data_IF_792893253449
#
_entry.id   IF_792893253449
#
_cell.length_a   1.000
_cell.length_b   1.000
_cell.length_c   1.000
_cell.angle_alpha   90.00
_cell.angle_beta   90.00
_cell.angle_gamma   90.00
#
_symmetry.space_group_name_H-M   'P 1'
#
loop_
_entity.id
_entity.type
_entity.pdbx_description
1 polymer ?
#
# COMPACT_ATOMS: atom_id res chain seq x y z
N UNK A 1 59.70 -65.88 -16.60
CA UNK A 1 58.33 -65.22 -17.32
C UNK A 1 59.03 -63.69 -16.83
N UNK A 2 60.08 -63.24 -17.88
CA UNK A 2 60.10 -61.73 -17.46
C UNK A 2 59.38 -60.74 -18.21
N UNK A 3 58.74 -60.19 -17.59
CA UNK A 3 58.50 -58.48 -17.94
C UNK A 3 58.21 -57.94 -18.56
N UNK A 4 57.93 -57.12 -19.84
CA UNK A 4 58.39 -56.67 -21.11
C UNK A 4 58.89 -55.25 -20.44
N UNK A 5 60.27 -54.85 -20.75
CA UNK A 5 60.54 -53.15 -20.90
C UNK A 5 59.39 -52.64 -21.38
N UNK A 6 59.08 -51.64 -20.39
CA UNK A 6 57.96 -50.40 -20.91
C UNK A 6 58.83 -49.09 -20.81
N UNK A 7 58.65 -48.21 -22.12
CA UNK A 7 59.51 -47.31 -22.55
C UNK A 7 58.32 -45.77 -21.97
N UNK A 8 59.62 -45.22 -21.34
CA UNK A 8 58.97 -44.13 -19.90
C UNK A 8 58.11 -43.05 -21.01
N UNK A 9 58.77 -42.80 -21.86
CA UNK A 9 58.01 -41.54 -22.72
C UNK A 9 56.65 -41.74 -23.61
N UNK A 10 55.94 -43.25 -23.12
CA UNK A 10 54.97 -43.82 -23.76
C UNK A 10 53.10 -43.35 -23.38
N UNK A 11 52.43 -42.69 -24.22
CA UNK A 11 51.09 -42.25 -23.99
C UNK A 11 50.58 -43.12 -22.93
N UNK A 12 49.35 -42.92 -21.92
CA UNK A 12 48.48 -44.12 -21.55
C UNK A 12 47.53 -44.35 -22.62
N UNK A 13 47.78 -45.92 -23.42
CA UNK A 13 46.92 -46.62 -23.67
C UNK A 13 45.60 -46.36 -23.93
N UNK A 14 45.18 -46.60 -22.68
CA UNK A 14 43.58 -46.41 -21.87
C UNK A 14 42.58 -45.52 -21.83
N UNK A 15 41.80 -44.77 -22.29
CA UNK A 15 40.87 -44.13 -21.46
C UNK A 15 39.72 -44.63 -20.38
N UNK A 16 39.86 -43.88 -19.31
CA UNK A 16 38.82 -44.31 -18.62
C UNK A 16 37.33 -44.35 -18.49
N UNK A 17 36.62 -45.67 -18.41
CA UNK A 17 35.46 -45.83 -18.44
C UNK A 17 34.63 -45.98 -17.53
N UNK A 18 33.73 -44.82 -17.13
CA UNK A 18 32.50 -44.70 -16.01
C UNK A 18 31.92 -46.12 -16.60
N UNK A 19 31.79 -46.63 -15.40
CA UNK A 19 31.09 -48.28 -15.24
C UNK A 19 29.78 -47.67 -14.17
N UNK A 20 28.82 -48.24 -13.79
CA UNK A 20 27.78 -48.31 -13.36
C UNK A 20 28.27 -48.96 -11.78
N UNK A 21 28.28 -48.55 -10.94
CA UNK A 21 28.55 -48.75 -9.25
C UNK A 21 28.48 -50.21 -8.75
N UNK A 22 29.25 -50.79 -8.55
CA UNK A 22 29.08 -52.19 -8.66
C UNK A 22 27.97 -52.65 -7.87
N UNK A 23 27.85 -54.28 -7.85
CA UNK A 23 26.62 -54.03 -6.78
C UNK A 23 27.15 -54.58 -4.95
N UNK A 24 26.49 -54.29 -4.27
CA UNK A 24 27.36 -53.45 -3.34
C UNK A 24 27.01 -54.93 -2.56
N UNK A 25 27.96 -55.49 -0.94
CA UNK A 25 28.00 -56.67 -0.29
C UNK A 25 26.27 -57.18 -0.16
N UNK A 26 25.66 -58.17 -0.23
CA UNK A 26 24.73 -58.61 0.68
C UNK A 26 24.23 -57.81 1.47
N UNK A 27 22.66 -57.60 1.51
CA UNK A 27 22.08 -56.59 2.80
C UNK A 27 22.58 -57.54 4.20
N UNK A 28 22.99 -56.45 5.06
CA UNK A 28 23.30 -57.47 6.39
C UNK A 28 22.06 -57.21 6.92
N UNK A 29 21.84 -58.43 7.69
CA UNK A 29 20.26 -58.72 8.40
C UNK A 29 20.53 -58.04 9.46
N UNK A 30 19.41 -56.61 9.71
CA UNK A 30 19.03 -56.03 10.77
C UNK A 30 18.02 -56.76 11.82
N UNK A 31 18.63 -56.54 12.66
CA UNK A 31 17.73 -57.43 13.80
C UNK A 31 16.87 -56.04 15.11
N UNK A 32 15.51 -55.94 14.55
CA UNK A 32 14.57 -54.77 15.02
C UNK A 32 14.59 -55.45 16.47
N UNK A 33 13.90 -54.49 16.65
CA UNK A 33 12.68 -55.43 18.25
C UNK A 33 11.42 -55.42 17.40
N UNK A 34 10.26 -56.39 17.95
CA UNK A 34 8.89 -55.87 17.12
C UNK A 34 8.57 -54.58 17.26
N UNK A 35 7.63 -54.39 15.48
CA UNK A 35 7.27 -53.40 15.15
C UNK A 35 6.27 -52.86 16.55
N UNK A 36 6.23 -51.86 17.15
CA UNK A 36 5.39 -51.11 17.95
C UNK A 36 4.03 -51.10 17.27
N UNK A 37 2.99 -50.88 17.89
CA UNK A 37 1.54 -50.53 17.03
C UNK A 37 1.37 -49.11 17.29
N UNK A 38 0.86 -48.60 16.13
CA UNK A 38 0.98 -47.32 16.14
C UNK A 38 -0.79 -47.41 16.08
N UNK A 39 -0.96 -46.37 17.25
CA UNK A 39 -2.23 -45.69 16.87
C UNK A 39 -2.79 -44.90 15.64
N UNK A 40 -4.41 -44.94 15.48
CA UNK A 40 -4.65 -44.20 14.24
C UNK A 40 -4.42 -42.45 14.96
N UNK A 41 -4.51 -42.44 16.32
CA UNK A 41 -4.08 -40.93 16.22
C UNK A 41 -3.16 -40.00 16.36
N UNK A 42 -1.93 -41.25 16.40
CA UNK A 42 -0.51 -40.92 16.49
C UNK A 42 -0.33 -40.47 14.43
N UNK A 43 -0.62 -41.98 13.77
CA UNK A 43 -1.09 -41.78 12.69
C UNK A 43 -1.79 -40.61 12.21
N UNK A 44 -2.87 -39.77 12.36
CA UNK A 44 -3.20 -38.76 12.19
C UNK A 44 -2.26 -37.46 12.43
N UNK A 45 -1.52 -37.65 13.65
CA UNK A 45 -1.28 -36.26 14.06
C UNK A 45 -0.09 -36.06 13.07
N UNK A 46 0.89 -37.39 12.80
CA UNK A 46 1.85 -36.99 11.35
C UNK A 46 1.10 -37.26 10.19
N UNK A 47 -0.06 -36.51 10.18
CA UNK A 47 -0.46 -36.16 8.57
C UNK A 47 0.30 -35.09 7.86
N UNK A 48 1.59 -34.80 7.23
CA UNK A 48 1.55 -33.31 6.91
C UNK A 48 1.07 -32.92 5.87
N UNK A 49 0.24 -32.03 6.23
CA UNK A 49 -0.80 -31.50 4.89
C UNK A 49 0.26 -30.93 3.34
N UNK A 50 -0.46 -30.96 2.18
CA UNK A 50 0.15 -30.81 1.13
C UNK A 50 0.70 -28.89 1.26
N UNK A 51 2.30 -28.97 0.67
CA UNK A 51 2.27 -27.57 0.47
C UNK A 51 1.79 -26.41 -0.74
N UNK A 52 0.76 -25.83 -0.47
CA UNK A 52 0.24 -24.85 -1.57
C UNK A 52 1.21 -23.70 -1.18
N UNK A 53 1.84 -22.81 -2.08
CA UNK A 53 2.82 -22.24 -2.02
C UNK A 53 2.27 -20.98 -3.25
N UNK A 54 2.51 -19.51 -2.16
CA UNK A 54 1.84 -18.75 -3.31
C UNK A 54 2.75 -17.96 -4.14
N UNK A 55 3.86 -18.39 -4.70
CA UNK A 55 5.21 -18.26 -5.25
C UNK A 55 5.01 -19.07 -6.94
N UNK A 56 5.65 -20.53 -6.48
CA UNK A 56 5.86 -21.52 -7.16
C UNK A 56 4.21 -22.54 -7.28
N UNK A 57 3.97 -23.35 -8.41
CA UNK A 57 3.10 -23.70 -9.14
C UNK A 57 3.61 -24.58 -10.39
N UNK A 58 4.81 -25.41 -9.93
CA UNK A 58 5.18 -26.06 -11.18
C UNK A 58 4.35 -27.09 -12.12
N UNK A 59 3.70 -27.63 -11.76
CA UNK A 59 2.53 -28.28 -12.44
C UNK A 59 1.06 -27.45 -12.91
N UNK A 60 1.32 -26.27 -12.31
CA UNK A 60 0.01 -25.48 -12.66
C UNK A 60 -0.76 -25.75 -12.46
N UNK A 61 -1.19 -26.91 -11.27
CA UNK A 61 -2.56 -26.93 -10.88
C UNK A 61 -3.30 -25.35 -10.48
N UNK A 62 -4.83 -25.74 -11.05
CA UNK A 62 -6.03 -24.75 -10.38
C UNK A 62 -6.43 -25.06 -9.09
N UNK A 63 -5.99 -24.12 -8.44
CA UNK A 63 -5.73 -23.98 -7.04
C UNK A 63 -7.37 -23.31 -6.29
N UNK A 64 -8.49 -23.60 -5.41
CA UNK A 64 -9.20 -22.51 -5.66
C UNK A 64 -8.85 -21.53 -4.29
N UNK A 65 -9.74 -20.33 -4.22
CA UNK A 65 -8.55 -19.46 -3.25
C UNK A 65 -8.80 -19.95 -1.57
N UNK A 66 -10.19 -20.42 -1.34
CA UNK A 66 -9.87 -20.67 -0.04
C UNK A 66 -8.82 -21.34 0.79
N UNK A 67 -8.28 -22.51 -0.08
CA UNK A 67 -6.82 -23.39 -0.03
C UNK A 67 -6.07 -22.90 -0.56
N UNK A 68 -5.51 -21.60 -1.58
CA UNK A 68 -4.40 -20.76 -1.83
C UNK A 68 -3.88 -20.12 -0.29
N UNK A 69 -5.32 -19.62 0.26
CA UNK A 69 -5.35 -18.28 1.21
C UNK A 69 -4.98 -19.19 2.87
N UNK A 70 -4.90 -20.14 2.70
CA UNK A 70 -5.30 -21.26 4.21
C UNK A 70 -3.74 -21.31 4.97
N UNK A 71 -3.10 -21.52 4.21
CA UNK A 71 -1.60 -20.97 4.52
C UNK A 71 -1.51 -20.06 4.69
N UNK A 72 -2.14 -18.75 4.61
CA UNK A 72 -1.62 -17.40 4.76
C UNK A 72 -2.18 -16.99 6.11
N UNK A 73 -1.26 -17.22 7.30
CA UNK A 73 -1.57 -16.76 8.73
C UNK A 73 -1.59 -15.39 8.79
N UNK A 74 -1.94 -14.91 7.85
CA UNK A 74 -2.14 -13.45 8.29
C UNK A 74 -3.91 -13.31 9.15
N UNK A 75 -4.37 -14.26 8.55
CA UNK A 75 -5.79 -13.70 9.29
C UNK A 75 -5.68 -14.47 10.95
N UNK A 76 -4.32 -14.91 11.66
CA UNK A 76 -4.25 -14.83 12.93
C UNK A 76 -3.34 -14.44 13.47
N UNK A 77 -3.14 -13.27 12.99
CA UNK A 77 -2.61 -11.60 13.50
C UNK A 77 -3.15 -10.91 13.27
N UNK A 78 -3.07 -10.48 14.60
CA UNK A 78 -4.05 -9.36 15.31
C UNK A 78 -2.88 -7.90 15.50
N UNK A 79 -3.64 -7.11 14.77
CA UNK A 79 -2.70 -5.76 14.94
C UNK A 79 -2.97 -4.90 16.21
N UNK A 80 -2.51 -4.53 17.06
CA UNK A 80 -2.39 -4.42 17.71
C UNK A 80 -1.97 -2.76 17.38
N UNK A 81 -2.60 -1.78 18.41
CA UNK A 81 -1.98 -0.29 17.35
C UNK A 81 -1.88 0.13 19.12
N UNK A 82 -0.51 0.91 19.28
CA UNK A 82 -0.30 2.19 20.60
C UNK A 82 -1.23 3.52 20.55
N UNK A 83 -1.68 3.49 21.67
CA UNK A 83 -2.19 4.78 21.78
C UNK A 83 -1.67 6.00 22.06
N UNK A 84 -0.41 6.26 21.98
CA UNK A 84 0.53 6.67 21.87
C UNK A 84 0.11 7.52 20.42
N UNK A 85 -0.18 6.56 19.13
CA UNK A 85 -0.78 7.11 18.54
C UNK A 85 -1.74 7.97 18.54
N UNK A 86 -2.50 7.64 18.87
CA UNK A 86 -4.15 8.99 19.10
C UNK A 86 -3.10 10.15 19.78
N UNK A 87 -2.44 10.11 20.81
CA UNK A 87 -1.68 10.88 21.57
C UNK A 87 -1.01 12.29 20.60
N UNK A 88 -0.57 11.53 20.21
CA UNK A 88 0.60 11.90 19.08
C UNK A 88 -0.59 13.07 18.21
N UNK A 89 -1.64 12.41 17.11
CA UNK A 89 -2.47 12.90 16.14
C UNK A 89 -3.00 13.68 17.43
N UNK A 90 -3.46 14.09 18.20
CA UNK A 90 -4.39 14.97 19.08
C UNK A 90 -3.32 16.37 19.19
N UNK A 91 -2.23 15.92 19.68
CA UNK A 91 -1.10 17.13 19.77
C UNK A 91 -1.30 17.60 19.04
N UNK A 92 -0.69 17.23 17.23
CA UNK A 92 -0.45 17.68 16.38
C UNK A 92 -1.58 18.52 15.98
N UNK A 93 -3.12 17.78 16.07
CA UNK A 93 -4.55 18.74 15.72
C UNK A 93 -4.06 20.23 16.60
N UNK A 94 -4.09 20.19 18.01
CA UNK A 94 -4.09 21.28 18.53
C UNK A 94 -3.33 22.08 18.37
N UNK A 95 -1.54 21.81 17.76
CA UNK A 95 -0.55 22.52 17.41
C UNK A 95 -1.09 23.13 16.16
N UNK A 96 -1.40 22.48 15.38
CA UNK A 96 -2.21 23.10 14.15
C UNK A 96 -3.49 24.33 14.08
N UNK A 97 -4.07 24.37 15.03
CA UNK A 97 -5.46 25.15 15.50
C UNK A 97 -4.61 26.57 15.56
N UNK A 98 -3.63 26.38 16.87
CA UNK A 98 -3.32 27.13 17.46
C UNK A 98 -1.76 27.82 16.29
N UNK A 99 -1.10 27.03 15.66
CA UNK A 99 -0.52 27.64 14.64
C UNK A 99 -1.28 28.83 13.85
N UNK A 100 -2.49 28.40 13.43
CA UNK A 100 -3.45 28.89 11.93
C UNK A 100 -4.37 30.64 13.20
N UNK A 101 -4.32 29.98 14.00
CA UNK A 101 -4.97 31.19 15.01
C UNK A 101 -3.70 32.47 14.75
N UNK A 102 -2.49 32.25 15.73
CA UNK A 102 -1.70 33.17 15.62
C UNK A 102 -1.50 33.53 14.45
N UNK A 103 -0.89 32.75 12.95
CA UNK A 103 -1.01 33.56 12.19
C UNK A 103 -2.26 34.69 11.56
N UNK A 104 -3.64 34.41 12.10
CA UNK A 104 -4.55 34.98 11.90
C UNK A 104 -4.24 36.29 12.64
N UNK A 105 -4.12 36.36 14.00
CA UNK A 105 -3.70 37.06 14.70
C UNK A 105 -2.93 37.96 14.48
N UNK A 106 -1.64 37.32 13.88
CA UNK A 106 -0.26 37.84 13.61
C UNK A 106 -1.10 39.42 12.23
N UNK A 107 -1.83 38.66 11.27
CA UNK A 107 -2.29 39.33 9.95
C UNK A 107 -2.99 40.87 10.24
N UNK A 108 -3.99 40.17 11.70
CA UNK A 108 -5.18 41.20 11.95
C UNK A 108 -3.87 42.38 12.51
N UNK A 109 -2.80 42.12 13.57
CA UNK A 109 -2.08 43.43 14.22
C UNK A 109 -1.38 44.03 13.20
N UNK A 110 -0.70 43.19 11.72
CA UNK A 110 -0.44 43.86 10.70
C UNK A 110 -1.26 44.87 10.28
N UNK A 111 -2.52 45.21 10.23
CA UNK A 111 -3.73 45.33 9.22
C UNK A 111 -4.24 46.71 10.28
N UNK A 112 -3.69 46.52 11.90
CA UNK A 112 -4.00 47.75 12.53
C UNK A 112 -2.65 48.55 12.80
N UNK A 113 -1.70 47.97 12.66
CA UNK A 113 -0.29 48.84 12.48
C UNK A 113 -0.63 49.73 11.37
N UNK A 114 -0.83 49.55 10.07
CA UNK A 114 -1.29 49.86 8.90
C UNK A 114 -2.40 51.24 9.19
N UNK A 115 -3.54 50.86 9.74
CA UNK A 115 -4.39 51.04 9.60
C UNK A 115 -3.84 52.99 10.65
N UNK A 116 -3.44 52.65 11.68
CA UNK A 116 -2.95 53.74 12.81
C UNK A 116 -2.15 54.36 12.03
N UNK A 117 -1.39 54.15 11.20
CA UNK A 117 -0.06 54.61 10.59
C UNK A 117 -0.59 56.26 9.40
N UNK A 118 -1.72 55.34 8.53
CA UNK A 118 -2.56 55.90 7.79
C UNK A 118 -3.44 57.19 8.40
N UNK A 119 -4.25 56.35 9.29
CA UNK A 119 -4.46 57.87 10.25
C UNK A 119 -3.72 58.92 11.09
N UNK A 120 -2.37 58.41 11.11
CA UNK A 120 -1.64 59.53 11.72
C UNK A 120 -0.91 60.10 10.25
N UNK A 121 -0.57 59.90 9.57
CA UNK A 121 -0.65 60.43 8.23
C UNK A 121 -1.51 61.20 7.59
N UNK A 122 -2.86 60.83 7.83
CA UNK A 122 -3.84 61.97 7.13
C UNK A 122 -4.06 62.81 7.72
N UNK A 123 -3.84 62.71 9.45
CA UNK A 123 -3.75 64.50 10.48
C UNK A 123 -2.95 64.82 10.38
N UNK A 124 -1.69 64.49 10.03
CA UNK A 124 -0.31 65.26 9.84
C UNK A 124 -0.83 66.33 8.47
N UNK A 125 -1.31 65.51 7.49
CA UNK A 125 -1.63 66.49 6.32
C UNK A 125 -3.02 67.43 6.60
N UNK A 126 -3.85 67.39 7.32
CA UNK A 126 -5.09 68.01 7.71
C UNK A 126 -4.05 69.08 8.72
N UNK A 127 -3.63 69.22 9.46
CA UNK A 127 -2.96 69.97 10.51
C UNK A 127 -2.25 71.68 9.37
N UNK A 128 -2.22 71.08 7.86
CA UNK A 128 -1.03 71.36 7.17
C UNK A 128 -2.35 72.57 6.42
N UNK A 129 -3.23 71.98 6.16
CA UNK A 129 -4.59 72.68 5.38
C UNK A 129 -5.75 73.21 6.44
N UNK A 130 -5.98 73.88 6.51
CA UNK A 130 -7.55 74.95 6.66
C UNK A 130 -7.69 76.00 5.63
N UNK A 131 -9.04 76.48 5.38
CA UNK A 131 -9.55 75.83 4.54
C UNK A 131 -9.54 76.97 3.34
N UNK A 132 -9.51 76.30 1.98
CA UNK A 132 -9.87 76.94 1.05
C UNK A 132 -11.02 76.68 -0.13
N UNK A 133 -12.62 77.64 -0.13
CA UNK A 133 -13.89 76.83 -0.36
C UNK A 133 -13.75 76.69 -1.79
N UNK A 134 -15.16 75.79 -2.23
CA UNK A 134 -15.79 75.33 -3.44
C UNK A 134 -15.65 74.34 -4.20
N UNK A 135 -16.96 73.87 -4.73
CA UNK A 135 -17.83 72.43 -5.16
C UNK A 135 -17.25 72.37 -6.76
N UNK A 136 -16.58 71.61 -7.36
CA UNK A 136 -16.68 71.29 -8.98
C UNK A 136 -17.26 69.83 -8.80
N UNK A 137 -18.68 69.18 -9.39
CA UNK A 137 -19.11 67.90 -10.34
C UNK A 137 -18.01 67.67 -10.97
N UNK A 138 -17.66 65.85 -11.44
CA UNK A 138 -17.24 65.86 -12.25
C UNK A 138 -17.36 64.34 -12.36
N UNK A 139 -18.39 63.76 -13.21
CA UNK A 139 -18.22 61.92 -13.50
C UNK A 139 -17.11 61.15 -13.32
N UNK A 140 -16.80 59.70 -12.57
CA UNK A 140 -16.90 58.87 -12.85
C UNK A 140 -16.73 57.16 -12.20
N UNK A 141 -18.00 56.73 -12.82
CA UNK A 141 -17.81 55.11 -12.99
C UNK A 141 -18.07 54.41 -11.76
N UNK A 142 -18.79 54.02 -11.20
CA UNK A 142 -19.66 53.10 -10.63
C UNK A 142 -18.94 51.43 -11.52
N UNK A 143 -18.16 51.07 -11.32
CA UNK A 143 -18.10 49.90 -11.86
C UNK A 143 -17.04 49.05 -10.81
N UNK A 144 -18.23 48.21 -10.03
CA UNK A 144 -18.57 46.98 -9.57
C UNK A 144 -17.36 45.62 -9.34
N UNK A 145 -16.61 45.78 -8.48
CA UNK A 145 -16.00 44.43 -8.08
C UNK A 145 -16.12 43.16 -8.51
N UNK A 146 -16.63 42.90 -9.28
CA UNK A 146 -17.01 41.27 -9.62
C UNK A 146 -15.68 40.62 -9.86
N UNK A 147 -15.19 39.90 -8.89
CA UNK A 147 -14.13 39.71 -8.80
C UNK A 147 -13.43 38.39 -7.77
N UNK A 148 -14.82 37.80 -7.09
CA UNK A 148 -14.65 36.89 -6.13
C UNK A 148 -15.61 35.39 -6.19
N UNK A 149 -15.81 34.91 -7.27
CA UNK A 149 -16.93 34.52 -7.15
C UNK A 149 -16.22 32.89 -8.07
N UNK A 150 -15.24 33.05 -8.67
CA UNK A 150 -14.66 31.36 -9.89
C UNK A 150 -14.25 30.19 -8.67
N UNK A 151 -13.90 30.64 -7.46
CA UNK A 151 -13.20 28.98 -7.21
C UNK A 151 -14.46 27.72 -6.97
N UNK A 152 -15.83 28.41 -6.81
CA UNK A 152 -16.38 27.44 -5.98
C UNK A 152 -17.30 26.31 -7.53
N UNK A 153 -17.29 26.89 -8.79
CA UNK A 153 -17.95 26.25 -9.27
C UNK A 153 -17.31 24.61 -10.07
N UNK A 154 -16.00 24.61 -9.75
CA UNK A 154 -15.53 23.17 -10.30
C UNK A 154 -15.99 21.85 -9.39
N UNK A 155 -16.63 22.05 -7.97
CA UNK A 155 -16.49 21.09 -6.92
C UNK A 155 -17.89 20.29 -7.65
N UNK A 156 -18.67 20.98 -8.12
CA UNK A 156 -20.52 20.40 -8.35
C UNK A 156 -20.40 19.41 -9.72
N UNK A 157 -19.61 19.88 -10.96
CA UNK A 157 -19.74 19.34 -12.44
C UNK A 157 -19.26 17.45 -12.13
N UNK A 158 -18.22 17.03 -10.77
CA UNK A 158 -17.85 16.08 -10.92
C UNK A 158 -18.57 14.70 -10.07
N UNK A 159 -20.39 15.22 -9.90
CA UNK A 159 -21.15 14.43 -8.87
C UNK A 159 -22.68 13.90 -10.02
N UNK A 160 -22.54 14.07 -11.40
CA UNK A 160 -23.34 14.03 -12.19
C UNK A 160 -23.20 13.31 -13.04
N UNK A 161 -21.97 11.73 -13.02
CA UNK A 161 -22.09 10.42 -13.52
C UNK A 161 -23.49 9.88 -13.72
N UNK A 162 -24.35 9.38 -14.24
CA UNK A 162 -25.50 8.68 -14.68
C UNK A 162 -25.00 7.45 -14.31
N UNK A 163 -25.29 6.66 -13.23
CA UNK A 163 -25.21 5.19 -13.15
C UNK A 163 -25.66 4.50 -14.10
N UNK A 164 -25.77 4.00 -15.19
CA UNK A 164 -26.22 3.20 -15.64
C UNK A 164 -27.59 2.16 -15.24
N UNK A 165 -28.24 1.76 -14.18
CA UNK A 165 -28.93 1.04 -13.49
C UNK A 165 -29.48 0.23 -15.09
N UNK A 166 -29.77 -1.41 -15.08
CA UNK A 166 -30.96 -2.16 -15.09
C UNK A 166 -30.66 -2.78 -16.40
N UNK A 167 -30.71 -4.12 -16.49
CA UNK A 167 -30.99 -5.21 -16.98
C UNK A 167 -31.52 -6.29 -16.92
N UNK A 168 -32.95 -6.10 -16.31
CA UNK A 168 -33.73 -7.10 -15.82
C UNK A 168 -34.18 -8.09 -17.31
N UNK A 169 -33.86 -9.28 -17.42
CA UNK A 169 -34.49 -10.55 -18.48
C UNK A 169 -33.59 -11.38 -18.48
N UNK A 170 -34.09 -12.64 -18.43
CA UNK A 170 -35.72 -13.53 -18.75
C UNK A 170 -36.12 -14.66 -18.35
N UNK A 171 -36.79 -15.16 -17.35
CA UNK A 171 -37.20 -16.61 -17.34
C UNK A 171 -37.70 -16.97 -18.71
N UNK A 172 -37.56 -18.62 -18.65
CA UNK A 172 -37.52 -19.41 -19.51
C UNK A 172 -37.19 -20.75 -19.42
N UNK A 173 -37.54 -21.84 -19.54
CA UNK A 173 -38.65 -22.56 -19.49
C UNK A 173 -38.31 -23.93 -19.31
N UNK A 174 -39.15 -24.82 -18.13
CA UNK A 174 -38.70 -26.15 -18.61
C UNK A 174 -38.31 -27.52 -19.24
N UNK A 175 -37.82 -28.28 -19.05
CA UNK A 175 -37.86 -29.42 -19.94
C UNK A 175 -36.93 -30.30 -18.54
N UNK A 176 -37.53 -31.50 -17.49
CA UNK A 176 -38.17 -32.62 -17.92
C UNK A 176 -37.17 -33.25 -18.90
N UNK A 177 -36.67 -34.41 -18.73
CA UNK A 177 -36.80 -35.88 -19.20
C UNK A 177 -35.75 -36.51 -18.27
N UNK A 178 -36.45 -37.57 -18.11
CA UNK A 178 -35.46 -39.04 -18.01
C UNK A 178 -33.86 -39.32 -17.52
#
# INVERSE_FOLDING_TARGET
MVEKPVDPLEPPKFKHKRVPKASGSPPVPIMHSPPRPVTVKDQQDWKIPPCISNWKNPKGYTIPLDKRLATDGRGLQEVQINDNFAKLSEALYVAEITQKEMVMKEKERKEQELCALAQKARAERNVTAAPASMPISSEKSVITDDTRGDYVRVREKEKDMPKKQGGKGRATAKGENS
#
